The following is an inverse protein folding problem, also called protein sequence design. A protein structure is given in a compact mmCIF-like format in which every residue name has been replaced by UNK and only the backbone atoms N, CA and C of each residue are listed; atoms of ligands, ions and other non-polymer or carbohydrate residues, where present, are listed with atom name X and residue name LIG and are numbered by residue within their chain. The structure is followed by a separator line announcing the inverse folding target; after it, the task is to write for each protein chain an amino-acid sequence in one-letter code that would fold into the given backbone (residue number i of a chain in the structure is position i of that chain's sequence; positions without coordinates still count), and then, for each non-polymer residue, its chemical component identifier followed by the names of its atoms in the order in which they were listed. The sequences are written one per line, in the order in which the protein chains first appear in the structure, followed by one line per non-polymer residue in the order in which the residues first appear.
data_IF_670735691676
#
_entry.id   IF_670735691676
#
_cell.length_a   1.000
_cell.length_b   1.000
_cell.length_c   1.000
_cell.angle_alpha   90.00
_cell.angle_beta   90.00
_cell.angle_gamma   90.00
#
_symmetry.space_group_name_H-M   'P 1'
#
loop_
_entity.id
_entity.type
_entity.pdbx_description
1 polymer ?
#
# COMPACT_ATOMS: atom_id res chain seq x y z
N UNK A 1 -13.48 -0.78 -7.54
CA UNK A 1 -13.70 -1.96 -6.67
C UNK A 1 -13.09 -1.84 -5.53
N UNK A 2 -13.67 -2.05 -4.58
CA UNK A 2 -13.56 -2.22 -3.03
C UNK A 2 -13.34 -3.60 -2.76
N UNK A 3 -11.61 -3.79 -2.35
CA UNK A 3 -11.56 -4.71 -1.99
C UNK A 3 -10.98 -4.85 -0.34
N UNK A 4 -11.45 -5.43 0.48
CA UNK A 4 -11.63 -5.90 1.95
C UNK A 4 -10.66 -7.13 1.99
N UNK A 5 -9.45 -6.73 2.59
CA UNK A 5 -8.44 -7.53 3.00
C UNK A 5 -8.13 -7.92 4.28
N UNK A 6 -7.51 -9.24 4.83
CA UNK A 6 -6.79 -9.30 5.93
C UNK A 6 -5.51 -9.91 6.05
N UNK A 7 -4.96 -8.81 4.98
CA UNK A 7 -3.16 -9.27 4.96
C UNK A 7 -2.88 -9.08 6.90
N UNK A 8 -2.23 -10.11 7.13
CA UNK A 8 -1.60 -10.08 8.85
C UNK A 8 -0.10 -10.36 8.30
N UNK A 9 0.30 -10.60 7.18
CA UNK A 9 1.82 -10.96 7.55
C UNK A 9 2.31 -12.50 7.07
N UNK A 10 1.40 -13.11 7.71
CA UNK A 10 1.43 -14.97 7.97
C UNK A 10 2.08 -15.22 6.46
N UNK A 11 1.15 -14.93 5.29
CA UNK A 11 1.60 -15.25 4.17
C UNK A 11 2.12 -14.09 3.17
N UNK A 12 2.72 -14.27 1.75
CA UNK A 12 2.51 -13.14 1.07
C UNK A 12 1.11 -13.12 0.36
N UNK A 13 1.11 -11.86 -0.32
CA UNK A 13 -0.29 -11.52 -1.14
C UNK A 13 -0.11 -10.73 -2.14
N UNK A 14 -0.19 -10.26 -3.18
CA UNK A 14 -0.22 -10.00 -4.65
C UNK A 14 -1.57 -9.85 -4.95
N UNK A 15 -1.47 -8.07 -4.92
CA UNK A 15 -3.06 -7.71 -5.78
C UNK A 15 -2.41 -7.15 -6.52
N UNK A 16 -3.12 -7.86 -8.29
CA UNK A 16 -2.66 -6.94 -9.38
C UNK A 16 -3.71 -5.87 -9.64
N UNK A 17 -3.34 -4.53 -9.86
CA UNK A 17 -4.79 -3.42 -10.25
C UNK A 17 -4.95 -4.07 -11.67
N UNK A 18 -6.08 -3.75 -11.94
CA UNK A 18 -6.67 -3.68 -13.10
C UNK A 18 -6.24 -2.44 -14.19
N UNK A 19 -6.31 -2.34 -15.45
CA UNK A 19 -6.08 -1.84 -17.01
C UNK A 19 -5.95 -0.55 -15.90
N UNK A 20 -5.25 0.31 -16.23
CA UNK A 20 -5.41 1.96 -15.82
C UNK A 20 -6.34 2.62 -16.40
N UNK A 21 -7.45 2.81 -16.27
CA UNK A 21 -8.61 3.57 -17.45
C UNK A 21 -9.02 4.59 -16.39
N UNK A 22 -9.32 5.74 -16.73
CA UNK A 22 -9.67 6.86 -16.35
C UNK A 22 -11.04 6.97 -15.57
N UNK A 23 -10.96 7.76 -14.60
CA UNK A 23 -12.27 6.86 -13.74
C UNK A 23 -12.37 5.29 -12.73
N UNK A 24 -11.21 4.67 -12.93
CA UNK A 24 -11.37 3.75 -12.72
C UNK A 24 -10.37 3.99 -10.76
N UNK A 25 -11.20 3.45 -9.81
CA UNK A 25 -10.90 3.45 -8.43
C UNK A 25 -10.72 2.17 -7.81
N UNK A 26 -10.21 1.85 -7.24
CA UNK A 26 -9.52 0.51 -6.39
C UNK A 26 -9.32 1.04 -4.86
N UNK A 27 -10.02 0.53 -4.16
CA UNK A 27 -10.22 0.84 -2.62
C UNK A 27 -9.54 -0.41 -2.12
N UNK A 28 -8.30 -0.37 -1.29
CA UNK A 28 -7.70 -1.67 -0.09
C UNK A 28 -8.29 -1.29 0.86
N UNK A 29 -8.99 -1.69 1.86
CA UNK A 29 -9.38 -1.63 3.15
C UNK A 29 -9.31 -2.87 4.14
N UNK A 30 -7.99 -2.77 4.60
CA UNK A 30 -7.46 -3.46 5.60
C UNK A 30 -8.15 -3.98 7.05
N UNK A 31 -8.43 -5.34 6.96
CA UNK A 31 -9.41 -5.70 8.17
C UNK A 31 -8.82 -6.17 9.18
N UNK A 32 -7.64 -6.02 9.21
CA UNK A 32 -6.52 -7.03 10.32
C UNK A 32 -5.35 -6.30 10.62
N UNK A 33 -4.41 -6.50 11.11
CA UNK A 33 -3.42 -6.17 11.53
C UNK A 33 -2.23 -6.64 11.22
N UNK A 34 -1.36 -6.33 10.06
CA UNK A 34 0.05 -7.10 9.64
C UNK A 34 0.50 -7.43 10.86
N UNK A 35 0.90 -8.15 12.08
CA UNK A 35 1.24 -8.61 12.78
C UNK A 35 2.05 -9.88 12.67
N UNK A 36 1.37 -10.85 12.08
CA UNK A 36 1.59 -11.96 12.05
C UNK A 36 2.78 -12.76 10.88
N UNK A 37 3.62 -12.06 11.06
CA UNK A 37 4.85 -12.25 10.27
C UNK A 37 5.59 -11.19 9.40
N UNK A 38 6.73 -11.65 8.79
CA UNK A 38 6.83 -10.50 7.39
C UNK A 38 7.36 -11.15 6.12
N UNK A 39 5.98 -11.43 5.52
CA UNK A 39 5.36 -11.70 4.00
C UNK A 39 5.15 -10.30 3.34
N UNK A 40 5.42 -10.47 2.54
CA UNK A 40 4.91 -9.00 1.94
C UNK A 40 3.55 -8.97 1.07
N UNK A 41 2.90 -7.45 1.64
CA UNK A 41 1.81 -7.12 0.80
C UNK A 41 2.28 -6.09 -0.50
N UNK A 42 2.01 -6.68 -2.28
CA UNK A 42 2.17 -5.40 -3.35
C UNK A 42 1.05 -5.61 -3.94
N UNK A 43 1.49 -4.66 -4.41
CA UNK A 43 0.37 -4.04 -5.21
C UNK A 43 0.71 -3.62 -7.09
N UNK A 44 0.66 -4.30 -7.69
CA UNK A 44 1.22 -4.67 -8.82
C UNK A 44 0.08 -3.96 -10.54
N UNK A 45 0.87 -2.93 -10.51
CA UNK A 45 -0.23 -2.41 -12.19
C UNK A 45 -0.46 -3.39 -13.22
N UNK A 46 -1.15 -3.15 -13.74
CA UNK A 46 -0.93 -4.15 -15.21
C UNK A 46 -0.57 -3.59 -16.23
N UNK A 47 0.43 -4.56 -16.92
CA UNK A 47 0.60 -4.53 -18.20
C UNK A 47 1.85 -3.87 -18.37
N UNK A 48 2.07 -2.31 -18.90
CA UNK A 48 2.59 -1.11 -18.79
C UNK A 48 2.14 -0.25 -18.27
N UNK A 49 1.36 -0.03 -17.45
CA UNK A 49 0.31 1.16 -16.50
C UNK A 49 1.93 1.46 -15.24
N UNK A 50 1.96 2.63 -14.88
CA UNK A 50 2.73 2.34 -13.62
C UNK A 50 2.23 3.65 -12.52
N UNK A 51 3.20 3.64 -11.63
CA UNK A 51 2.71 4.64 -10.84
C UNK A 51 2.74 6.41 -11.27
N UNK A 52 2.04 7.18 -10.40
CA UNK A 52 2.62 8.38 -11.03
C UNK A 52 3.93 8.94 -10.17
N UNK A 53 4.80 9.80 -10.83
CA UNK A 53 5.76 10.12 -9.91
C UNK A 53 5.88 11.24 -8.73
N UNK A 54 6.57 10.40 -7.56
CA UNK A 54 6.20 11.78 -6.61
C UNK A 54 5.17 11.36 -5.65
N UNK A 55 4.51 10.07 -6.11
CA UNK A 55 3.57 9.12 -5.62
C UNK A 55 4.48 8.71 -4.10
N UNK A 56 3.80 9.47 -2.89
CA UNK A 56 4.49 9.23 -1.34
C UNK A 56 3.80 7.60 -0.60
N UNK A 57 4.34 6.89 -0.01
CA UNK A 57 4.26 5.82 1.10
C UNK A 57 4.83 6.29 2.25
N UNK A 58 3.86 6.39 3.09
CA UNK A 58 4.30 6.71 4.63
C UNK A 58 4.19 5.57 5.74
N UNK A 59 4.62 5.69 6.77
CA UNK A 59 3.80 5.18 7.61
C UNK A 59 4.40 6.47 8.82
N UNK A 60 3.44 5.70 10.13
CA UNK A 60 3.38 6.39 11.51
C UNK A 60 3.88 5.43 12.46
N UNK A 61 5.31 6.35 12.81
CA UNK A 61 6.09 5.00 13.48
C UNK A 61 5.96 6.91 15.20
N UNK A 62 5.45 6.41 16.10
CA UNK A 62 5.59 7.09 17.66
C UNK A 62 4.44 8.31 17.42
N UNK A 63 3.45 8.67 16.80
CA UNK A 63 2.42 8.87 16.35
C UNK A 63 2.65 10.20 15.84
N UNK A 64 3.99 10.02 14.86
CA UNK A 64 4.59 11.16 13.43
C UNK A 64 4.24 10.59 12.26
N UNK A 65 4.18 11.06 11.26
CA UNK A 65 3.83 10.69 9.84
C UNK A 65 5.24 10.61 9.02
N UNK A 66 5.90 10.04 8.97
CA UNK A 66 7.21 9.80 7.88
C UNK A 66 6.97 9.21 6.71
N UNK A 67 7.41 10.19 5.83
CA UNK A 67 7.38 9.70 4.01
C UNK A 67 8.34 8.65 4.19
N UNK A 68 8.36 7.44 3.95
CA UNK A 68 8.82 6.15 3.72
C UNK A 68 10.14 5.97 2.75
N UNK A 69 8.84 6.29 1.42
CA UNK A 69 9.64 6.42 0.00
C UNK A 69 8.64 7.73 -0.88
N UNK A 70 9.37 7.65 -2.07
CA UNK A 70 8.55 8.46 -2.75
C UNK A 70 8.92 8.12 -4.44
N UNK A 71 7.69 7.51 -5.32
CA UNK A 71 7.94 7.06 -6.03
C UNK A 71 8.51 7.54 -7.52
N UNK A 72 9.77 6.98 -8.21
CA UNK A 72 10.22 7.61 -9.54
C UNK A 72 9.63 7.43 -10.66
N UNK A 73 10.29 7.56 -11.82
CA UNK A 73 9.24 7.35 -12.77
C UNK A 73 9.81 6.01 -13.24
N UNK A 74 8.16 5.41 -13.87
CA UNK A 74 7.86 3.98 -14.27
C UNK A 74 7.98 3.08 -13.03
N UNK A 75 7.73 3.21 -11.89
CA UNK A 75 7.58 2.25 -10.48
C UNK A 75 6.12 1.98 -11.15
N UNK A 76 6.12 0.43 -10.68
CA UNK A 76 4.89 -0.58 -10.72
C UNK A 76 4.75 -1.40 -10.21
N UNK A 77 4.96 -0.96 -8.87
CA UNK A 77 5.08 -1.97 -7.76
C UNK A 77 4.89 -1.49 -6.89
N UNK A 78 3.93 -1.47 -5.48
CA UNK A 78 3.98 -0.86 -4.39
C UNK A 78 4.33 -2.12 -3.79
N UNK A 79 5.25 -1.80 -2.76
CA UNK A 79 5.31 -3.18 -1.64
C UNK A 79 5.00 -2.75 -0.44
N UNK A 80 4.52 -3.22 0.83
CA UNK A 80 4.43 -3.14 2.54
C UNK A 80 4.91 -4.68 2.92
N UNK A 81 5.97 -4.49 3.95
CA UNK A 81 6.27 -5.49 4.18
C UNK A 81 6.82 -4.97 5.86
N UNK A 82 6.02 -5.78 7.04
CA UNK A 82 5.98 -5.99 7.94
C UNK A 82 7.26 -5.90 8.40
N UNK A 83 8.07 -5.14 9.86
CA UNK A 83 9.32 -5.61 9.85
C UNK A 83 9.38 -6.76 11.09
N UNK A 84 8.70 -7.39 11.59
CA UNK A 84 8.80 -8.57 12.24
C UNK A 84 7.41 -8.66 12.70
N UNK A 85 6.81 -9.82 13.40
CA UNK A 85 5.56 -10.29 13.81
C UNK A 85 4.91 -9.31 15.37
N UNK A 86 5.45 -8.67 15.32
CA UNK A 86 5.16 -7.70 16.76
C UNK A 86 5.25 -6.50 16.17
N UNK A 87 5.63 -6.04 15.00
CA UNK A 87 5.22 -4.78 14.45
C UNK A 87 4.24 -4.98 12.98
N UNK A 88 3.54 -3.62 12.76
CA UNK A 88 2.30 -3.35 11.45
C UNK A 88 3.30 -2.73 10.57
N UNK A 89 2.74 -3.40 8.94
CA UNK A 89 3.25 -2.49 8.45
C UNK A 89 1.62 -1.79 8.08
N UNK A 90 0.92 -2.58 7.92
CA UNK A 90 -0.47 -2.14 7.63
C UNK A 90 -1.40 -1.88 8.88
N UNK A 91 -1.99 -1.14 9.39
CA UNK A 91 -3.06 -1.33 10.89
C UNK A 91 -4.56 -1.78 10.45
N UNK A 92 -5.39 -2.11 10.98
CA UNK A 92 -6.50 -2.42 11.08
C UNK A 92 -7.32 -0.79 10.70
N UNK A 93 -8.17 -1.12 9.71
CA UNK A 93 -8.48 0.39 9.32
C UNK A 93 -7.92 1.35 8.24
N UNK A 94 -7.16 0.50 8.35
CA UNK A 94 -6.10 1.55 7.01
C UNK A 94 -6.91 1.51 5.73
N UNK A 95 -6.85 2.22 4.70
CA UNK A 95 -7.12 2.36 3.40
C UNK A 95 -6.09 2.81 2.59
N UNK A 96 -5.97 1.80 1.54
CA UNK A 96 -5.38 2.60 0.29
C UNK A 96 -6.02 2.98 -0.61
N UNK A 97 -5.73 3.82 -1.52
CA UNK A 97 -6.93 4.47 -2.51
C UNK A 97 -5.98 4.33 -3.55
N UNK A 98 -5.85 3.36 -5.02
CA UNK A 98 -5.39 3.35 -6.28
C UNK A 98 -6.38 4.39 -7.33
N UNK A 99 -6.36 5.33 -7.80
CA UNK A 99 -7.44 6.06 -8.52
C UNK A 99 -6.37 6.49 -10.23
N UNK A 100 -7.10 6.37 -11.10
CA UNK A 100 -6.78 6.32 -12.39
C UNK A 100 -7.66 8.23 -13.18
N UNK A 101 -6.67 8.83 -13.01
CA UNK A 101 -7.41 10.31 -13.68
C UNK A 101 -6.50 10.58 -14.97
N UNK A 102 -5.89 10.15 -15.54
CA UNK A 102 -4.77 9.47 -16.54
C UNK A 102 -4.52 8.46 -17.43
N UNK A 103 -4.90 7.25 -18.32
CA UNK A 103 -4.81 6.43 -19.00
C UNK A 103 -3.47 6.14 -18.85
N UNK A 104 -3.08 4.92 -18.22
CA UNK A 104 -2.00 4.03 -17.87
C UNK A 104 -1.20 4.29 -16.52
N UNK A 105 -1.94 5.40 -15.48
CA UNK A 105 -1.47 5.44 -15.04
C UNK A 105 -2.19 5.89 -13.43
N UNK A 106 -1.29 4.90 -12.33
CA UNK A 106 -2.12 5.04 -11.19
C UNK A 106 -1.71 6.18 -10.05
N UNK A 107 -2.97 6.98 -9.76
CA UNK A 107 -2.55 7.71 -8.40
C UNK A 107 -2.38 6.81 -6.81
N UNK A 108 -1.91 7.44 -5.99
CA UNK A 108 -2.26 6.85 -5.09
C UNK A 108 -1.65 7.78 -3.33
N UNK A 109 -3.48 7.73 -2.71
CA UNK A 109 -3.34 8.06 -1.60
C UNK A 109 -3.74 6.69 -0.62
N UNK A 110 -3.86 7.32 0.60
CA UNK A 110 -4.25 6.40 1.64
C UNK A 110 -4.74 7.02 2.96
N UNK A 111 -5.53 6.44 3.74
CA UNK A 111 -6.03 6.92 5.23
C UNK A 111 -5.57 6.02 6.26
N UNK A 112 -4.41 5.93 7.16
CA UNK A 112 -4.04 5.71 7.91
C UNK A 112 -4.63 5.39 9.18
N UNK A 113 -4.98 4.16 9.31
CA UNK A 113 -5.37 3.93 11.12
C UNK A 113 -5.09 4.35 12.16
N UNK A 114 -5.14 5.22 13.00
CA UNK A 114 -4.72 6.05 14.21
C UNK A 114 -4.77 4.77 15.06
N UNK A 115 -3.40 4.05 15.83
CA UNK A 115 -3.65 3.28 16.89
C UNK A 115 -2.73 2.28 17.18
N UNK A 116 -1.59 2.33 16.59
CA UNK A 116 -0.81 1.74 16.76
C UNK A 116 0.71 2.70 17.04
N UNK A 117 1.20 2.71 18.02
CA UNK A 117 2.73 3.32 18.10
C UNK A 117 3.73 2.71 17.23
N UNK A 118 3.62 1.48 16.70
CA UNK A 118 4.61 0.59 16.30
C UNK A 118 4.57 0.34 14.95
N UNK A 119 4.00 1.07 14.31
CA UNK A 119 4.06 0.88 12.73
C UNK A 119 5.66 1.36 12.01
N UNK A 120 6.16 0.43 12.45
CA UNK A 120 7.39 0.16 11.56
C UNK A 120 8.01 -0.53 10.16
N UNK A 121 6.95 -0.76 9.89
CA UNK A 121 6.99 -1.69 8.83
C UNK A 121 7.64 -0.97 7.91
N UNK A 122 8.14 -1.78 6.43
CA UNK A 122 8.87 -1.07 5.35
C UNK A 122 7.94 -0.74 4.11
N UNK A 123 7.88 0.05 3.35
CA UNK A 123 7.03 0.70 2.26
C UNK A 123 7.85 0.59 1.41
N UNK A 124 8.09 0.79 0.08
CA UNK A 124 8.93 0.91 -0.94
C UNK A 124 7.80 1.27 -2.68
N UNK A 125 8.42 1.56 -3.56
CA UNK A 125 8.09 1.92 -4.23
C UNK A 125 9.33 0.53 -5.60
N UNK A 126 8.85 0.00 -6.60
CA UNK A 126 9.95 -0.21 -7.83
C UNK A 126 9.01 -0.58 -8.62
#
# INVERSE_FOLDING_TARGET
VITVNNYTGAAAQAVTLPAATVGTIVVHAQSDDSTGGTNTLTFTCAGNDVYRTGSKVESRAAGAVQTIDTSAANETILTYTPANAATNSLTHGTYLYFTCFEKGIWNFAYDLATGNTADTGAAAWS
#
